data_IF_976386200485
#
_entry.id   IF_976386200485
#
_cell.length_a   1.000
_cell.length_b   1.000
_cell.length_c   1.000
_cell.angle_alpha   90.00
_cell.angle_beta   90.00
_cell.angle_gamma   90.00
#
_symmetry.space_group_name_H-M   'P 1'
#
loop_
_entity.id
_entity.type
_entity.pdbx_description
1 polymer ?
#
# COMPACT_ATOMS: atom_id res chain seq x y z
N UNK A 1 -9.89 14.07 -7.12
CA UNK A 1 -9.15 13.63 -6.99
C UNK A 1 -9.20 12.82 -5.75
N UNK A 2 -9.07 11.53 -5.83
CA UNK A 2 -9.05 10.50 -4.72
C UNK A 2 -8.18 10.04 -4.50
N UNK A 3 -8.53 9.33 -2.54
CA UNK A 3 -7.72 8.85 -1.39
C UNK A 3 -6.86 7.58 -2.35
N UNK A 4 -5.20 7.81 -2.24
CA UNK A 4 -4.61 6.67 -2.77
C UNK A 4 -4.95 5.34 -1.86
N UNK A 5 -5.66 4.90 -0.82
CA UNK A 5 -5.80 3.72 -0.23
C UNK A 5 -6.98 3.15 -0.09
N UNK A 6 -8.16 4.27 -0.79
CA UNK A 6 -9.37 3.86 -0.88
C UNK A 6 -10.25 4.06 -1.46
N UNK A 7 -9.73 5.05 -2.48
CA UNK A 7 -10.66 6.04 -3.61
C UNK A 7 -11.62 6.50 -3.05
N UNK A 8 -11.90 7.08 -1.61
CA UNK A 8 -12.64 8.15 -1.31
C UNK A 8 -12.46 9.48 -2.20
N UNK A 9 -13.48 10.68 -2.29
CA UNK A 9 -13.28 11.70 -2.71
C UNK A 9 -12.83 12.30 -1.71
N UNK A 10 -11.63 13.36 -2.11
CA UNK A 10 -11.40 14.64 -1.95
C UNK A 10 -10.76 14.39 -0.62
N UNK A 11 -9.31 14.06 -0.62
CA UNK A 11 -8.29 13.23 0.42
C UNK A 11 -8.33 14.67 1.25
N UNK A 12 -7.99 14.85 1.95
CA UNK A 12 -7.27 15.96 3.19
C UNK A 12 -6.14 15.89 3.86
N UNK A 13 -5.85 14.70 3.66
CA UNK A 13 -4.33 14.46 4.29
C UNK A 13 -3.78 13.92 3.46
N UNK A 14 -1.98 14.01 3.95
CA UNK A 14 -1.50 13.46 3.32
C UNK A 14 -0.40 12.68 4.10
N UNK A 15 -0.35 11.69 3.91
CA UNK A 15 0.87 10.65 4.59
C UNK A 15 2.31 10.96 3.43
N UNK A 16 3.19 11.64 4.47
CA UNK A 16 4.33 12.11 3.98
C UNK A 16 5.78 11.21 4.57
N UNK A 17 6.90 10.85 3.39
CA UNK A 17 7.63 10.19 4.05
C UNK A 17 7.41 8.74 4.61
N UNK A 18 7.09 8.03 3.66
CA UNK A 18 7.19 6.31 3.59
C UNK A 18 9.11 6.14 3.41
N UNK A 19 9.28 5.12 4.52
CA UNK A 19 10.41 4.73 4.12
C UNK A 19 10.38 3.55 2.64
N UNK A 20 9.68 2.87 2.32
CA UNK A 20 9.98 2.46 0.91
C UNK A 20 9.54 3.26 -0.17
N UNK A 21 9.32 4.44 0.16
CA UNK A 21 9.12 5.75 -0.54
C UNK A 21 10.31 6.30 -1.02
N UNK A 22 10.93 7.01 0.06
CA UNK A 22 11.58 7.85 0.12
C UNK A 22 13.02 7.07 -0.39
N UNK A 23 13.01 5.49 -0.58
CA UNK A 23 14.13 4.46 -1.14
C UNK A 23 13.75 4.43 -3.21
N UNK A 24 12.98 5.00 -2.87
CA UNK A 24 12.21 5.23 -4.87
C UNK A 24 11.75 6.13 -5.16
N UNK A 25 12.59 7.50 -4.46
CA UNK A 25 12.90 8.76 -4.77
C UNK A 25 11.28 9.21 -4.87
N UNK A 26 10.10 8.95 -4.20
CA UNK A 26 8.71 9.72 -4.26
C UNK A 26 8.64 9.71 -2.56
N UNK A 27 7.72 10.65 -2.56
CA UNK A 27 7.34 11.32 -1.66
C UNK A 27 6.45 11.16 -0.74
N UNK A 28 5.08 10.90 -1.02
CA UNK A 28 4.17 11.15 -0.26
C UNK A 28 3.02 10.89 -1.38
N UNK A 29 1.54 10.83 -0.71
CA UNK A 29 -0.04 10.27 -0.89
C UNK A 29 -0.29 11.48 -0.14
N UNK A 30 -1.77 11.67 -0.92
CA UNK A 30 -2.75 11.94 -0.68
C UNK A 30 -4.17 11.13 0.14
N UNK A 31 -4.68 10.91 1.22
CA UNK A 31 -4.84 10.02 1.87
C UNK A 31 -6.49 11.13 2.56
N UNK A 32 -7.82 10.11 2.74
CA UNK A 32 -8.42 10.45 3.26
C UNK A 32 -8.39 10.47 4.88
N UNK A 33 -9.30 11.06 5.81
CA UNK A 33 -9.15 10.94 7.32
C UNK A 33 -9.15 9.51 7.87
N UNK A 34 -9.36 8.69 7.68
CA UNK A 34 -9.91 7.43 8.08
C UNK A 34 -8.67 6.50 7.83
N UNK A 35 -8.14 6.52 6.63
CA UNK A 35 -6.91 6.11 6.24
C UNK A 35 -5.71 6.81 7.00
N UNK A 36 -6.02 8.02 6.84
CA UNK A 36 -5.05 9.41 7.40
C UNK A 36 -4.92 8.26 9.27
N UNK A 37 -6.15 7.90 9.89
CA UNK A 37 -6.26 7.39 11.30
C UNK A 37 -5.57 5.90 11.47
N UNK A 38 -5.61 4.96 9.96
CA UNK A 38 -4.49 3.66 9.74
C UNK A 38 -3.79 3.76 9.73
N UNK A 39 -3.25 4.69 8.61
CA UNK A 39 -1.36 5.26 8.75
C UNK A 39 -0.78 5.59 10.13
N UNK A 40 -1.65 6.54 11.32
CA UNK A 40 -0.95 6.55 12.61
C UNK A 40 -0.84 5.42 13.62
N UNK A 41 -1.61 4.51 13.62
CA UNK A 41 -1.91 3.14 13.96
C UNK A 41 -0.86 2.39 13.62
N UNK A 42 -0.28 2.36 12.45
CA UNK A 42 0.66 1.33 11.89
C UNK A 42 2.10 2.20 12.68
N UNK A 43 2.21 3.00 12.97
CA UNK A 43 3.44 3.92 13.51
C UNK A 43 4.71 4.14 12.46
N UNK A 44 5.39 4.75 12.83
CA UNK A 44 6.74 4.93 12.35
C UNK A 44 7.64 4.53 11.25
N UNK A 45 7.48 2.94 11.30
CA UNK A 45 8.35 2.36 10.91
C UNK A 45 7.61 1.76 9.33
N UNK A 46 6.13 1.93 9.81
CA UNK A 46 5.36 1.85 8.15
C UNK A 46 5.08 3.66 7.27
N UNK A 47 4.63 3.99 8.64
CA UNK A 47 4.10 4.94 7.77
C UNK A 47 5.35 6.68 8.87
N UNK A 48 5.70 7.39 8.49
CA UNK A 48 6.67 7.80 9.28
C UNK A 48 6.02 9.22 9.56
N UNK A 49 4.94 10.09 8.84
CA UNK A 49 4.41 11.50 9.14
C UNK A 49 3.18 11.16 8.20
N UNK A 50 2.25 11.47 9.27
CA UNK A 50 0.46 12.03 8.68
C UNK A 50 0.13 13.33 8.64
N UNK A 51 -0.15 14.55 7.90
CA UNK A 51 -0.07 16.27 7.74
C UNK A 51 -1.33 16.44 7.36
N UNK A 52 -2.41 16.87 8.03
CA UNK A 52 -3.50 17.65 7.33
C UNK A 52 -2.85 18.48 6.20
N UNK A 53 -3.76 18.57 4.88
CA UNK A 53 -3.59 19.86 4.02
C UNK A 53 -4.08 21.15 4.36
N UNK A 54 -4.98 21.38 5.09
CA UNK A 54 -5.55 22.44 6.04
C UNK A 54 -4.72 22.31 7.38
N UNK A 55 -4.82 22.02 7.72
CA UNK A 55 -4.81 22.30 9.39
C UNK A 55 -3.52 22.33 9.97
N UNK A 56 -2.60 21.24 9.47
CA UNK A 56 -1.04 21.44 9.43
C UNK A 56 -0.14 22.91 9.01
N UNK A 57 1.00 23.29 9.66
CA UNK A 57 1.95 23.74 9.03
C UNK A 57 2.91 22.92 7.82
N UNK A 58 3.04 23.44 6.89
CA UNK A 58 4.16 23.14 6.24
C UNK A 58 4.77 23.83 5.68
N UNK A 59 6.29 23.88 5.51
CA UNK A 59 7.96 24.34 5.26
C UNK A 59 7.28 24.23 3.90
N UNK A 60 7.80 25.24 2.75
CA UNK A 60 7.89 25.31 1.52
C UNK A 60 8.85 23.92 1.08
N UNK A 61 9.79 23.54 1.50
CA UNK A 61 10.52 22.82 0.64
C UNK A 61 9.73 21.74 0.98
N UNK A 62 8.21 20.93 1.61
CA UNK A 62 7.98 19.94 2.12
C UNK A 62 6.58 19.96 0.93
N UNK A 63 6.18 21.40 0.41
CA UNK A 63 5.23 21.87 -0.43
C UNK A 63 6.07 21.01 -1.94
N UNK A 64 6.71 21.77 -2.10
CA UNK A 64 7.80 21.55 -3.27
C UNK A 64 8.33 20.07 -3.29
N UNK A 65 8.89 19.42 -2.69
CA UNK A 65 9.27 18.02 -2.81
C UNK A 65 8.04 17.45 -3.16
N UNK A 66 6.78 17.16 -2.44
CA UNK A 66 5.22 17.00 -2.52
C UNK A 66 4.81 16.95 -4.12
N UNK A 67 4.87 18.16 -4.55
CA UNK A 67 4.52 18.32 -5.86
C UNK A 67 5.22 18.30 -6.74
N UNK A 68 6.99 17.96 -6.60
CA UNK A 68 7.45 17.41 -7.86
C UNK A 68 7.75 15.86 -7.87
N UNK A 69 7.53 15.35 -6.50
CA UNK A 69 7.79 13.28 -6.01
C UNK A 69 7.02 13.08 -5.58
N UNK A 70 5.53 13.71 -5.12
CA UNK A 70 4.42 12.88 -4.49
C UNK A 70 3.76 12.73 -5.77
N UNK A 71 1.99 13.07 -5.40
CA UNK A 71 0.96 12.70 -5.78
C UNK A 71 0.56 11.16 -5.94
N UNK A 72 -0.48 10.82 -5.92
CA UNK A 72 -1.57 9.36 -5.89
C UNK A 72 -1.23 8.40 -7.02
N UNK A 73 -0.79 9.29 -8.46
CA UNK A 73 -1.02 8.65 -9.83
C UNK A 73 0.92 8.03 -9.63
N UNK A 74 1.49 8.68 -9.55
CA UNK A 74 2.98 8.40 -9.78
C UNK A 74 3.32 7.30 -8.64
N UNK A 75 2.57 7.54 -7.05
CA UNK A 75 3.46 6.48 -5.97
C UNK A 75 1.96 5.27 -6.47
N UNK A 76 0.96 5.19 -6.79
CA UNK A 76 0.47 3.79 -6.86
C UNK A 76 0.79 3.49 -8.21
N UNK A 77 0.75 3.80 -9.43
CA UNK A 77 1.68 3.09 -10.23
C UNK A 77 2.95 2.47 -10.22
N UNK A 78 3.43 3.18 -9.10
CA UNK A 78 5.43 2.24 -9.16
C UNK A 78 5.11 1.02 -7.40
N UNK A 79 4.07 1.55 -6.93
CA UNK A 79 3.88 0.47 -5.95
C UNK A 79 3.33 -0.31 -6.34
N UNK A 80 2.37 -0.40 -6.77
CA UNK A 80 1.24 -1.39 -8.23
C UNK A 80 2.45 -2.29 -9.08
N UNK A 81 3.64 -1.77 -9.80
CA UNK A 81 4.17 -2.64 -10.33
C UNK A 81 5.09 -3.25 -9.64
N UNK A 82 5.91 -2.34 -8.40
CA UNK A 82 6.36 -3.31 -7.46
C UNK A 82 5.69 -4.49 -6.84
N UNK A 83 4.07 -4.77 -6.87
CA UNK A 83 3.38 -5.91 -6.36
C UNK A 83 2.73 -5.43 -5.54
N UNK A 84 2.62 -4.37 -4.90
CA UNK A 84 1.35 -3.71 -4.22
C UNK A 84 -0.24 -4.59 -4.24
N UNK A 85 -0.80 -5.23 -3.20
CA UNK A 85 -2.23 -5.29 -3.40
C UNK A 85 -3.08 -4.40 -4.66
N UNK A 86 -4.00 -4.74 -4.68
CA UNK A 86 -5.48 -3.85 -5.33
C UNK A 86 -5.87 -3.06 -4.48
N UNK A 87 -6.28 -2.00 -4.39
CA UNK A 87 -6.93 -1.10 -3.36
C UNK A 87 -8.10 -1.97 -2.69
N UNK A 88 -8.54 -1.97 -1.29
CA UNK A 88 -9.74 -2.19 -1.09
C UNK A 88 -10.68 -1.78 -1.77
N UNK A 89 -12.07 -2.24 -1.84
CA UNK A 89 -13.04 -1.27 -1.99
C UNK A 89 -13.82 -0.13 -0.69
N UNK A 90 -14.39 0.89 -1.18
CA UNK A 90 -14.64 1.87 -0.58
C UNK A 90 -15.76 1.19 0.58
N UNK A 91 -15.32 1.71 1.88
CA UNK A 91 -16.24 1.38 3.16
C UNK A 91 -15.41 -0.45 3.34
N UNK A 92 -14.30 -0.58 3.29
CA UNK A 92 -13.79 -1.58 3.53
C UNK A 92 -13.51 -1.52 4.95
N UNK A 93 -13.19 -3.13 5.78
CA UNK A 93 -13.31 -3.22 7.33
C UNK A 93 -11.90 -2.10 7.80
N UNK A 94 -12.00 -1.75 8.55
CA UNK A 94 -10.54 -1.43 9.24
C UNK A 94 -9.50 -2.08 9.48
N UNK A 95 -9.50 -3.32 9.27
CA UNK A 95 -8.79 -4.29 9.58
C UNK A 95 -8.05 -4.83 8.48
N UNK A 96 -8.94 -4.89 7.03
CA UNK A 96 -8.94 -5.16 5.63
C UNK A 96 -8.11 -3.39 5.29
N UNK A 97 -8.03 -2.28 5.49
CA UNK A 97 -7.06 -0.91 5.11
C UNK A 97 -6.16 -1.43 6.09
N UNK A 98 -5.85 -1.76 7.36
CA UNK A 98 -4.52 -2.14 8.06
C UNK A 98 -3.72 -2.83 7.01
N UNK A 99 -4.22 -3.95 6.60
CA UNK A 99 -3.26 -4.86 5.81
C UNK A 99 -3.06 -4.88 4.68
N UNK A 100 -3.74 -3.82 3.86
CA UNK A 100 -3.43 -3.14 2.69
C UNK A 100 -2.25 -2.26 2.66
N UNK A 101 -2.52 -1.54 3.75
CA UNK A 101 -1.95 -0.22 4.29
C UNK A 101 -0.31 -0.69 4.48
N UNK A 102 -0.35 -1.95 5.46
CA UNK A 102 0.80 -2.29 5.74
C UNK A 102 1.50 -2.93 4.50
N UNK A 103 1.27 -3.95 3.72
CA UNK A 103 1.75 -4.41 2.25
C UNK A 103 1.79 -3.07 1.78
N UNK A 104 1.34 -2.28 1.01
CA UNK A 104 1.77 -1.25 0.13
C UNK A 104 2.77 -0.72 0.27
N UNK A 105 3.15 -0.58 2.37
CA UNK A 105 3.88 0.58 2.43
C UNK A 105 5.05 0.13 2.75
N UNK A 106 4.93 -1.27 3.39
CA UNK A 106 6.62 -1.73 4.33
C UNK A 106 7.50 -1.95 3.61
N UNK A 107 8.75 -1.36 3.99
CA UNK A 107 10.13 -1.65 3.37
C UNK A 107 10.32 -3.30 2.61
N UNK A 108 10.20 -3.62 1.28
CA UNK A 108 11.01 -4.55 0.64
C UNK A 108 12.08 -4.26 1.25
N UNK A 109 13.37 -5.59 1.33
CA UNK A 109 14.11 -6.06 1.67
C UNK A 109 14.56 -5.96 -0.16
N UNK A 110 15.82 -5.69 -0.51
CA UNK A 110 16.36 -5.68 -1.92
C UNK A 110 16.18 -7.45 -2.81
N UNK A 111 15.68 -7.98 -1.90
CA UNK A 111 15.24 -9.75 -2.24
C UNK A 111 14.14 -10.12 -2.86
N UNK A 112 13.35 -9.10 -3.10
CA UNK A 112 12.01 -9.26 -3.39
C UNK A 112 11.71 -8.78 -4.63
N UNK A 113 12.77 -8.71 -5.84
CA UNK A 113 12.42 -8.43 -7.19
C UNK A 113 12.98 -9.68 -8.06
N UNK A 114 12.22 -11.21 -7.56
CA UNK A 114 12.13 -11.70 -8.43
C UNK A 114 10.64 -12.61 -7.65
N UNK A 115 9.83 -13.54 -8.83
CA UNK A 115 8.45 -14.40 -8.50
C UNK A 115 7.26 -13.65 -8.80
N UNK A 116 6.96 -13.60 -10.08
CA UNK A 116 5.91 -13.06 -10.69
C UNK A 116 5.60 -14.45 -11.96
N UNK A 117 5.35 -15.78 -11.48
CA UNK A 117 4.94 -16.73 -12.31
C UNK A 117 4.47 -17.22 -11.75
N UNK A 118 2.97 -17.22 -10.75
CA UNK A 118 2.05 -18.79 -10.25
C UNK A 118 1.83 -19.17 -11.10
N UNK A 119 2.33 -20.30 -11.39
CA UNK A 119 1.56 -22.29 -11.60
C UNK A 119 0.40 -22.34 -10.73
N UNK A 120 -0.91 -22.64 -11.51
CA UNK A 120 -1.34 -23.19 -10.40
C UNK A 120 -1.46 -24.22 -10.35
N UNK A 121 -2.15 -24.58 -9.15
CA UNK A 121 -2.32 -25.86 -7.91
C UNK A 121 -2.90 -27.03 -8.48
N UNK A 122 -1.68 -28.18 -8.81
CA UNK A 122 -2.39 -29.50 -8.90
C UNK A 122 -3.45 -30.01 -7.51
N UNK A 123 -4.53 -30.29 -8.18
CA UNK A 123 -5.53 -31.15 -7.53
C UNK A 123 -4.56 -32.58 -7.18
N UNK A 124 -4.63 -32.79 -5.93
CA UNK A 124 -4.13 -34.02 -5.08
C UNK A 124 -5.75 -34.89 -5.22
N UNK A 125 -5.20 -36.31 -5.44
CA UNK A 125 -5.74 -37.25 -5.08
C UNK A 125 -6.89 -38.32 -5.65
N UNK A 126 -6.54 -39.33 -5.53
CA UNK A 126 -7.86 -40.51 -4.97
C UNK A 126 -6.73 -42.02 -4.98
N UNK A 127 -6.25 -42.38 -3.88
CA UNK A 127 -5.60 -43.37 -3.26
C UNK A 127 -6.85 -44.53 -4.04
N UNK A 128 -6.58 -45.70 -4.34
CA UNK A 128 -7.32 -46.87 -4.22
C UNK A 128 -6.09 -47.74 -3.98
N UNK A 129 -6.27 -48.00 -3.31
CA UNK A 129 -6.21 -49.52 -1.86
C UNK A 129 -7.22 -50.44 -3.11
N UNK A 130 -6.93 -51.50 -3.65
CA UNK A 130 -7.72 -53.24 -3.79
C UNK A 130 -7.03 -54.22 -4.34
N UNK A 131 -7.25 -55.10 -3.24
CA UNK A 131 -6.91 -56.44 -3.58
C UNK A 131 -7.58 -57.12 -4.34
N UNK A 132 -7.05 -57.98 -4.77
CA UNK A 132 -8.04 -59.50 -5.85
C UNK A 132 -8.22 -60.19 -6.73
N UNK A 133 -7.53 -61.44 -6.94
CA UNK A 133 -7.96 -62.70 -7.94
C UNK A 133 -8.04 -62.65 -9.18
N UNK A 134 -7.33 -63.06 -9.33
CA UNK A 134 -7.45 -64.51 -10.73
C UNK A 134 -6.07 -65.11 -10.80
#
# INVERSE_FOLDING_TARGET
MECADCCAKNPEWASVNHGSLAARGVRGVLICIECAGTHRSLGAHISKAVKSTQLDSWKLEELQSFSAKGGNRKVNALLTQGGAPPAPPLGASRASLESYIRAKYSPKTATQSKIGAQEPPMSGHTESTDFGDH
#
